data_IF_020267045210
#
_entry.id   IF_020267045210
#
_cell.length_a   1.000
_cell.length_b   1.000
_cell.length_c   1.000
_cell.angle_alpha   90.00
_cell.angle_beta   90.00
_cell.angle_gamma   90.00
#
_symmetry.space_group_name_H-M   'P 1'
#
loop_
_entity.id
_entity.type
_entity.pdbx_description
1 polymer ?
#
# COMPACT_ATOMS: atom_id res chain seq x y z
N UNK A 1 24.30 13.34 18.94
CA UNK A 1 22.33 12.88 18.70
C UNK A 1 22.25 11.52 19.24
N UNK A 2 21.48 11.46 19.85
CA UNK A 2 20.77 10.20 20.50
C UNK A 2 20.05 9.23 19.44
N UNK A 3 20.59 8.55 18.24
CA UNK A 3 20.29 7.96 17.58
C UNK A 3 19.27 6.75 17.67
N UNK A 4 19.34 6.52 18.70
CA UNK A 4 18.02 5.06 19.75
C UNK A 4 16.75 6.01 19.74
N UNK A 5 17.06 7.18 19.61
CA UNK A 5 14.57 7.74 19.63
C UNK A 5 14.38 7.43 18.29
N UNK A 6 15.21 6.86 17.67
CA UNK A 6 14.69 6.84 16.21
C UNK A 6 13.81 4.89 15.99
N UNK A 7 14.33 4.21 16.99
CA UNK A 7 14.25 3.11 16.87
C UNK A 7 12.90 2.37 16.62
N UNK A 8 11.92 3.58 17.44
CA UNK A 8 10.23 3.41 17.24
C UNK A 8 9.70 3.55 15.84
N UNK A 9 10.43 4.07 14.79
CA UNK A 9 9.76 3.78 13.68
C UNK A 9 10.09 2.77 13.14
N UNK A 10 10.82 1.90 13.48
CA UNK A 10 11.51 0.45 13.20
C UNK A 10 10.63 -0.16 13.69
N UNK A 11 10.34 -0.14 15.07
CA UNK A 11 9.68 -1.56 15.62
C UNK A 11 7.99 -1.10 16.15
N UNK A 12 7.95 0.04 15.64
CA UNK A 12 6.19 0.57 15.52
C UNK A 12 5.98 1.23 14.25
N UNK A 13 6.13 0.44 13.28
CA UNK A 13 6.16 1.63 11.67
C UNK A 13 4.68 2.10 11.83
N UNK A 14 4.44 3.32 11.70
CA UNK A 14 2.62 4.08 11.42
C UNK A 14 2.27 3.09 10.48
N UNK A 15 2.72 2.64 9.34
CA UNK A 15 2.57 2.68 7.35
C UNK A 15 1.76 0.93 7.93
N UNK A 16 1.99 0.10 9.16
CA UNK A 16 1.57 -0.71 9.58
C UNK A 16 0.22 -0.68 10.17
N UNK A 17 -0.14 0.44 10.90
CA UNK A 17 -1.18 0.98 11.39
C UNK A 17 -2.05 1.65 9.89
N UNK A 18 -1.82 1.90 9.47
CA UNK A 18 -2.75 2.66 8.08
C UNK A 18 -2.65 1.54 7.39
N UNK A 19 -2.27 0.77 7.14
CA UNK A 19 -2.80 -0.72 6.30
C UNK A 19 -3.60 -1.62 6.68
N UNK A 20 -3.67 -1.77 8.40
CA UNK A 20 -4.82 -2.32 8.49
C UNK A 20 -5.92 -1.20 8.68
N UNK A 21 -6.16 -0.18 8.75
CA UNK A 21 -7.30 0.61 8.64
C UNK A 21 -7.48 0.89 7.25
N UNK A 22 -7.04 0.71 6.23
CA UNK A 22 -7.18 0.41 4.98
C UNK A 22 -8.02 -0.31 4.34
N UNK A 23 -7.63 -1.70 4.58
CA UNK A 23 -7.35 -2.76 4.28
C UNK A 23 -7.24 -3.87 5.37
N UNK A 24 -8.68 -4.64 5.73
CA UNK A 24 -9.42 -5.57 6.39
C UNK A 24 -8.24 -6.84 5.82
N UNK A 25 -7.26 -7.09 6.63
CA UNK A 25 -6.62 -8.05 6.60
C UNK A 25 -7.27 -9.67 7.22
N UNK A 26 -7.22 -10.37 6.90
CA UNK A 26 -7.73 -11.81 7.73
C UNK A 26 -7.00 -11.92 9.32
N UNK A 27 -5.58 -10.73 9.13
CA UNK A 27 -4.69 -11.25 10.43
C UNK A 27 -4.34 -10.17 10.58
N UNK A 28 -5.04 -9.02 11.39
CA UNK A 28 -4.26 -8.00 11.87
C UNK A 28 -2.44 -7.79 12.04
N UNK A 29 -2.24 -6.61 11.42
CA UNK A 29 -0.76 -6.40 11.49
C UNK A 29 0.01 -6.07 12.05
N UNK A 30 0.56 -6.57 13.09
CA UNK A 30 1.56 -6.50 14.13
C UNK A 30 1.99 -4.55 14.27
N UNK A 31 1.33 -3.52 14.93
CA UNK A 31 1.91 -2.19 14.48
C UNK A 31 2.66 -1.76 15.60
N UNK A 32 3.27 -2.83 16.53
CA UNK A 32 4.43 -2.98 17.22
C UNK A 32 5.21 -4.35 17.42
N UNK A 33 6.54 -4.33 18.34
CA UNK A 33 7.20 -4.96 18.74
C UNK A 33 7.80 -5.95 17.31
N UNK A 34 7.89 -5.29 16.03
CA UNK A 34 8.58 -5.94 14.78
C UNK A 34 9.75 -5.99 14.43
N UNK A 35 10.56 -6.59 14.67
CA UNK A 35 11.61 -7.45 15.01
C UNK A 35 12.49 -7.94 13.63
N UNK A 36 11.56 -8.39 12.74
CA UNK A 36 11.44 -8.63 11.46
C UNK A 36 11.90 -7.28 10.49
N UNK A 37 11.12 -6.25 11.36
CA UNK A 37 11.61 -4.88 10.32
C UNK A 37 13.02 -4.54 11.09
N UNK A 38 13.28 -4.58 11.82
CA UNK A 38 14.55 -4.55 13.09
C UNK A 38 15.80 -5.39 11.89
N UNK A 39 15.13 -6.90 11.82
CA UNK A 39 16.34 -7.47 10.71
C UNK A 39 16.57 -6.77 9.34
N UNK A 40 15.28 -5.99 8.97
CA UNK A 40 15.46 -5.79 7.34
C UNK A 40 15.89 -4.50 7.92
N UNK A 41 15.83 -3.71 8.58
CA UNK A 41 16.70 -2.34 8.42
C UNK A 41 17.89 -1.80 9.12
N UNK A 42 18.05 -2.65 10.03
CA UNK A 42 19.41 -2.34 11.14
C UNK A 42 20.14 -3.73 11.48
N UNK A 43 20.04 -5.06 11.11
CA UNK A 43 20.86 -5.81 11.74
C UNK A 43 21.05 -6.91 10.24
N UNK A 44 20.34 -6.63 9.55
CA UNK A 44 19.91 -7.59 8.21
C UNK A 44 18.92 -8.89 8.15
N UNK A 45 18.77 -9.45 7.63
CA UNK A 45 18.25 -10.45 7.05
C UNK A 45 18.94 -12.04 7.61
N UNK A 46 19.25 -12.72 8.42
CA UNK A 46 19.67 -14.41 8.79
C UNK A 46 19.75 -14.98 7.33
N UNK A 47 20.87 -14.93 7.08
CA UNK A 47 20.95 -16.37 5.36
C UNK A 47 21.11 -15.59 4.46
N UNK A 48 20.99 -14.07 4.64
CA UNK A 48 20.45 -13.21 3.48
C UNK A 48 21.65 -12.05 2.98
N UNK A 49 21.64 -11.10 3.99
CA UNK A 49 22.32 -10.41 4.17
C UNK A 49 23.22 -9.52 5.66
N UNK A 50 22.47 -10.67 6.37
CA UNK A 50 23.04 -10.37 7.54
C UNK A 50 24.30 -11.11 7.82
N UNK A 51 25.27 -10.23 7.89
CA UNK A 51 27.00 -10.44 8.40
C UNK A 51 27.20 -11.11 9.65
N UNK A 52 27.51 -12.63 9.56
CA UNK A 52 27.29 -13.48 11.05
C UNK A 52 28.62 -12.77 12.18
N UNK A 53 29.04 -12.13 11.82
CA UNK A 53 30.16 -11.57 12.51
C UNK A 53 30.07 -9.71 13.03
N UNK A 54 29.15 -9.39 12.84
CA UNK A 54 28.51 -7.86 12.51
C UNK A 54 28.32 -8.01 14.08
N UNK A 55 29.64 -7.05 15.14
CA UNK A 55 29.25 -6.58 16.07
C UNK A 55 28.94 -5.23 16.04
N UNK A 56 28.30 -4.80 14.83
CA UNK A 56 28.35 -3.34 15.10
C UNK A 56 27.13 -2.79 15.67
N UNK A 57 26.89 -1.45 16.12
CA UNK A 57 25.65 -1.48 16.74
C UNK A 57 24.54 -1.42 15.61
N UNK A 58 23.20 -1.63 16.25
CA UNK A 58 22.49 -2.00 14.54
C UNK A 58 22.19 -0.54 13.61
N UNK A 59 22.08 -0.36 12.84
CA UNK A 59 22.29 0.88 11.94
C UNK A 59 21.10 0.73 10.94
N UNK A 60 20.64 1.04 10.29
CA UNK A 60 19.79 1.56 8.80
C UNK A 60 21.10 2.06 7.88
N UNK A 61 21.01 1.07 7.26
CA UNK A 61 21.71 1.13 6.44
C UNK A 61 21.89 -0.10 5.05
N UNK A 62 22.31 0.52 3.24
CA UNK A 62 22.03 -0.48 2.79
C UNK A 62 22.84 -1.32 2.68
N UNK A 63 22.16 -3.18 2.93
CA UNK A 63 23.26 -4.55 3.15
C UNK A 63 23.13 -5.21 1.88
N UNK A 64 23.79 -4.99 1.18
CA UNK A 64 23.95 -6.08 -0.02
C UNK A 64 24.66 -7.14 -0.27
N UNK A 65 24.30 -8.31 -0.75
CA UNK A 65 25.09 -9.68 -0.38
C UNK A 65 25.68 -9.81 -1.61
N UNK A 66 26.76 -9.31 -2.53
CA UNK A 66 27.39 -9.56 -3.76
C UNK A 66 28.23 -11.15 -3.79
N UNK A 67 27.92 -11.94 -2.64
CA UNK A 67 28.34 -13.15 -3.03
C UNK A 67 27.32 -14.41 -3.12
N UNK A 68 26.01 -13.60 -3.93
CA UNK A 68 24.54 -14.38 -3.92
C UNK A 68 24.85 -14.14 -5.66
N UNK A 69 24.87 -15.18 -6.53
CA UNK A 69 24.78 -15.30 -7.91
C UNK A 69 23.97 -14.71 -8.51
N UNK A 70 23.99 -13.88 -9.65
CA UNK A 70 23.09 -13.36 -10.24
C UNK A 70 22.03 -14.58 -11.06
N UNK A 71 20.45 -14.21 -11.19
CA UNK A 71 19.56 -15.19 -11.22
C UNK A 71 19.32 -14.32 -12.92
N UNK A 72 19.81 -15.00 -14.11
CA UNK A 72 19.42 -14.88 -15.31
C UNK A 72 18.42 -14.04 -15.68
N UNK A 73 18.26 -13.19 -16.22
CA UNK A 73 16.95 -12.25 -16.92
C UNK A 73 15.52 -12.91 -17.02
N UNK A 74 15.63 -14.24 -17.60
CA UNK A 74 14.29 -14.72 -18.02
C UNK A 74 13.82 -15.15 -16.55
N UNK A 75 14.42 -15.80 -15.16
CA UNK A 75 14.16 -16.69 -14.27
C UNK A 75 14.11 -15.26 -13.07
N UNK A 76 14.39 -14.36 -13.62
CA UNK A 76 14.18 -13.34 -12.43
C UNK A 76 12.91 -13.04 -11.66
N UNK A 77 12.49 -13.31 -10.87
CA UNK A 77 11.09 -12.93 -9.86
C UNK A 77 10.61 -11.39 -9.31
N UNK A 78 10.28 -11.21 -10.17
CA UNK A 78 9.18 -9.74 -9.22
C UNK A 78 9.44 -9.34 -7.98
N UNK A 79 8.92 -10.09 -7.35
CA UNK A 79 9.30 -10.22 -5.72
C UNK A 79 10.42 -10.67 -4.90
N UNK A 80 11.42 -10.53 -6.09
CA UNK A 80 12.89 -10.60 -5.21
C UNK A 80 13.15 -11.30 -4.63
N UNK A 81 13.45 -10.89 -2.83
CA UNK A 81 13.55 -12.37 -1.78
C UNK A 81 12.09 -12.83 -1.06
N UNK A 82 11.06 -12.21 -1.40
CA UNK A 82 10.10 -12.47 -0.73
C UNK A 82 9.18 -13.42 -1.82
N UNK A 83 9.77 -13.30 -2.96
CA UNK A 83 9.41 -14.39 -4.00
C UNK A 83 10.10 -15.56 -4.19
N UNK A 84 11.20 -15.76 -3.34
CA UNK A 84 12.07 -16.98 -3.37
C UNK A 84 13.41 -16.61 -4.35
N UNK A 85 13.25 -15.18 -4.82
CA UNK A 85 14.67 -15.37 -5.27
C UNK A 85 15.55 -14.06 -5.19
N UNK A 86 16.76 -14.58 -4.66
CA UNK A 86 17.55 -14.27 -3.28
C UNK A 86 18.82 -13.37 -4.41
N UNK A 87 18.24 -12.91 -4.94
CA UNK A 87 19.45 -12.48 -5.99
C UNK A 87 18.71 -10.88 -6.26
N UNK A 88 17.31 -10.79 -5.92
CA UNK A 88 16.50 -9.97 -6.01
C UNK A 88 16.61 -8.85 -5.03
N UNK A 89 16.01 -8.03 -4.76
CA UNK A 89 15.70 -6.71 -3.73
C UNK A 89 15.66 -7.67 -2.36
N UNK A 90 17.15 -6.91 -1.45
CA UNK A 90 17.85 -5.39 -1.59
C UNK A 90 19.43 -6.00 -2.05
N UNK A 91 19.28 -7.32 -2.63
CA UNK A 91 20.74 -7.41 -2.82
C UNK A 91 21.13 -7.47 -4.39
N UNK A 92 19.76 -7.72 -5.15
CA UNK A 92 20.27 -6.38 -6.77
C UNK A 92 18.93 -5.80 -6.49
N UNK A 93 19.33 -4.76 -6.92
CA UNK A 93 18.16 -3.34 -7.45
C UNK A 93 17.93 -3.61 -9.43
N UNK A 94 17.63 -4.97 -9.56
CA UNK A 94 17.29 -5.15 -10.89
C UNK A 94 15.95 -4.32 -10.93
N UNK A 95 16.16 -4.08 -12.43
CA UNK A 95 14.69 -3.64 -13.25
C UNK A 95 13.06 -4.38 -13.06
N UNK A 96 13.86 -5.58 -12.82
CA UNK A 96 11.94 -5.97 -12.21
C UNK A 96 11.65 -6.44 -11.48
N UNK A 97 12.78 -5.49 -10.27
CA UNK A 97 12.50 -6.05 -8.98
C UNK A 97 11.26 -5.11 -8.46
N UNK A 98 9.98 -5.63 -8.14
CA UNK A 98 8.94 -4.53 -7.39
C UNK A 98 9.27 -4.10 -6.80
N UNK A 99 9.98 -3.20 -6.08
CA UNK A 99 10.66 -2.60 -4.75
C UNK A 99 9.56 -2.12 -3.94
N UNK A 100 8.36 -1.07 -4.31
CA UNK A 100 7.30 -1.23 -4.44
C UNK A 100 6.18 -2.23 -3.21
N UNK A 101 6.26 -3.65 -4.41
CA UNK A 101 5.30 -4.63 -3.71
C UNK A 101 5.57 -5.09 -2.46
N UNK A 102 7.04 -5.46 -2.44
CA UNK A 102 7.92 -6.19 -1.89
C UNK A 102 8.06 -5.45 -0.45
N UNK A 103 8.41 -4.03 -0.07
CA UNK A 103 8.64 -3.00 0.58
C UNK A 103 7.27 -2.69 1.68
N UNK A 104 5.75 -2.78 1.03
CA UNK A 104 4.80 -2.64 1.49
C UNK A 104 4.52 -4.22 2.28
N UNK A 105 4.50 -5.43 1.40
CA UNK A 105 4.56 -6.68 1.69
C UNK A 105 5.53 -7.13 2.93
N UNK A 106 6.84 -6.59 3.67
CA UNK A 106 7.22 -6.54 4.22
C UNK A 106 6.51 -5.97 5.47
N UNK A 107 6.33 -4.26 5.63
CA UNK A 107 6.00 -3.99 6.27
C UNK A 107 4.65 -4.88 6.58
N UNK A 108 3.59 -5.07 6.11
CA UNK A 108 2.65 -5.89 6.05
C UNK A 108 2.84 -7.13 7.12
N UNK A 109 4.75 -7.53 6.98
CA UNK A 109 4.43 -9.09 7.93
C UNK A 109 4.78 -10.10 7.30
N UNK A 110 5.12 -10.16 5.72
CA UNK A 110 5.23 -11.26 5.28
C UNK A 110 6.63 -11.91 5.20
N UNK A 111 7.30 -11.23 6.45
CA UNK A 111 8.12 -12.35 7.07
C UNK A 111 7.81 -13.05 8.59
N UNK A 112 7.06 -12.39 8.94
CA UNK A 112 6.82 -13.13 10.49
C UNK A 112 6.05 -14.70 10.04
N UNK A 113 5.81 -15.18 8.57
CA UNK A 113 5.26 -15.88 7.84
C UNK A 113 3.59 -16.32 8.27
N UNK A 114 3.32 -17.05 8.41
CA UNK A 114 1.67 -17.14 8.53
C UNK A 114 1.25 -16.80 9.73
N UNK A 115 -0.16 -15.89 10.04
CA UNK A 115 -1.14 -15.83 8.54
C UNK A 115 -0.57 -14.68 7.49
N UNK A 116 0.50 -14.21 7.55
CA UNK A 116 0.70 -12.66 7.38
C UNK A 116 1.29 -12.82 5.65
N UNK A 117 1.66 -13.77 4.96
CA UNK A 117 1.87 -14.81 3.98
C UNK A 117 0.92 -15.04 2.69
N UNK A 118 -0.26 -14.98 3.45
CA UNK A 118 -1.47 -15.07 2.86
C UNK A 118 -2.42 -14.15 2.64
N UNK A 119 -4.05 -14.33 1.94
CA UNK A 119 -5.00 -13.70 1.74
C UNK A 119 -4.75 -12.03 1.11
N UNK A 120 -5.12 -11.07 1.68
CA UNK A 120 -5.18 -9.56 1.15
C UNK A 120 -3.56 -9.19 1.41
N UNK A 121 -2.78 -9.70 2.11
CA UNK A 121 -1.58 -9.56 2.10
C UNK A 121 -0.80 -9.85 0.94
N UNK A 122 -0.56 -11.25 0.15
CA UNK A 122 -0.18 -11.66 -0.31
C UNK A 122 -0.55 -10.68 -2.05
N UNK A 123 -1.67 -9.94 -1.98
CA UNK A 123 -2.03 -9.06 -2.93
C UNK A 123 -1.88 -7.74 -2.86
N UNK A 124 -1.17 -7.29 -1.47
CA UNK A 124 -0.95 -5.71 -1.56
C UNK A 124 0.01 -5.03 -2.68
N UNK A 125 -0.06 -4.38 -3.40
CA UNK A 125 1.11 -3.25 -4.07
C UNK A 125 0.52 -2.37 -4.95
N UNK A 126 1.07 -1.61 -5.89
CA UNK A 126 0.74 -0.53 -6.47
C UNK A 126 -0.26 -1.15 -8.21
N UNK A 127 -0.53 -2.46 -7.81
CA UNK A 127 -1.09 -3.07 -9.07
C UNK A 127 -0.81 -3.07 -10.57
N UNK A 128 0.76 -2.74 -10.56
CA UNK A 128 2.06 -2.56 -11.61
C UNK A 128 2.93 -3.64 -11.31
N UNK A 129 2.22 -4.67 -12.21
CA UNK A 129 3.53 -5.93 -12.02
C UNK A 129 3.99 -6.33 -13.08
N UNK A 130 4.12 -5.49 -14.23
CA UNK A 130 5.10 -5.32 -15.24
C UNK A 130 5.26 -3.51 -15.95
N UNK A 131 6.07 -3.60 -16.81
CA UNK A 131 5.89 -2.47 -17.84
C UNK A 131 5.54 -2.46 -19.00
N UNK A 132 4.74 -1.42 -19.21
CA UNK A 132 4.37 -1.60 -20.52
C UNK A 132 5.24 -1.45 -21.55
N UNK A 133 6.35 -1.46 -21.85
CA UNK A 133 7.33 -1.88 -22.87
C UNK A 133 8.21 -2.48 -22.30
N UNK A 134 9.11 -3.81 -23.18
CA UNK A 134 9.87 -4.36 -22.83
C UNK A 134 11.08 -3.74 -22.64
N UNK A 135 11.85 -4.57 -21.47
CA UNK A 135 13.18 -3.59 -21.42
C UNK A 135 14.33 -3.77 -22.49
N UNK A 136 14.95 -3.22 -22.82
CA UNK A 136 16.35 -3.29 -23.52
C UNK A 136 17.29 -4.03 -23.42
N UNK A 137 18.21 -4.43 -24.37
CA UNK A 137 19.50 -5.56 -23.89
C UNK A 137 20.77 -4.86 -24.44
N UNK A 138 20.32 -3.51 -24.05
CA UNK A 138 22.24 -2.65 -24.23
C UNK A 138 21.37 -1.56 -23.15
N UNK A 139 22.85 -1.48 -22.78
CA UNK A 139 22.49 -0.07 -21.91
C UNK A 139 22.06 1.34 -22.21
N UNK A 140 20.84 1.97 -21.53
CA UNK A 140 20.73 1.78 -20.46
C UNK A 140 19.44 0.89 -19.81
N UNK A 141 19.35 -0.16 -20.61
CA UNK A 141 18.63 -1.48 -20.46
C UNK A 141 17.09 -0.67 -20.26
N UNK A 142 16.78 0.72 -20.36
CA UNK A 142 15.33 0.91 -19.99
C UNK A 142 14.64 0.84 -21.50
N UNK A 143 13.37 1.12 -21.44
CA UNK A 143 12.74 1.20 -22.63
C UNK A 143 12.57 3.17 -23.10
N UNK A 144 12.37 3.02 -24.08
CA UNK A 144 12.08 4.26 -24.59
C UNK A 144 10.19 4.77 -23.67
N UNK A 145 10.64 5.81 -23.53
CA UNK A 145 9.54 6.87 -23.14
C UNK A 145 8.44 6.24 -23.79
N UNK A 146 6.55 6.52 -24.07
CA UNK A 146 6.09 6.45 -24.78
C UNK A 146 6.06 8.29 -25.47
N UNK A 147 5.36 8.43 -26.68
CA UNK A 147 5.73 9.33 -27.33
C UNK A 147 4.77 10.50 -26.52
N UNK A 148 4.84 11.72 -26.07
CA UNK A 148 3.25 12.60 -25.83
C UNK A 148 2.45 12.59 -26.32
N UNK A 149 2.35 12.06 -27.05
CA UNK A 149 0.93 12.13 -28.22
C UNK A 149 0.24 11.32 -28.35
N UNK A 150 0.88 9.88 -28.13
CA UNK A 150 0.53 8.74 -27.63
C UNK A 150 0.18 8.34 -26.08
N UNK A 151 -0.77 9.09 -25.62
CA UNK A 151 -1.18 8.94 -24.33
C UNK A 151 -1.84 7.55 -24.11
N UNK A 152 -1.68 6.46 -23.68
CA UNK A 152 -1.95 4.81 -23.38
C UNK A 152 -2.36 5.07 -22.17
N UNK A 153 -3.05 5.83 -21.20
CA UNK A 153 -2.68 5.98 -19.81
C UNK A 153 -3.32 4.45 -19.50
N UNK A 154 -2.70 3.45 -18.90
CA UNK A 154 -2.03 2.07 -18.64
C UNK A 154 -3.75 1.39 -19.07
N UNK A 155 -3.43 0.28 -20.46
CA UNK A 155 -3.96 -0.82 -20.80
C UNK A 155 -4.88 -1.18 -19.25
N UNK A 156 -5.92 -1.46 -19.21
CA UNK A 156 -6.58 -1.96 -18.18
C UNK A 156 -6.97 -3.40 -18.36
N UNK A 157 -5.67 -3.93 -18.13
CA UNK A 157 -5.84 -5.48 -17.93
C UNK A 157 -6.45 -5.54 -16.85
N UNK A 158 -7.75 -6.23 -17.06
CA UNK A 158 -9.01 -6.70 -16.04
C UNK A 158 -7.95 -7.84 -15.24
N UNK A 159 -8.07 -7.33 -13.67
CA UNK A 159 -7.15 -8.42 -13.01
C UNK A 159 -8.57 -9.18 -12.39
N UNK A 160 -8.74 -10.31 -12.93
CA UNK A 160 -9.81 -10.89 -12.41
C UNK A 160 -9.50 -11.23 -10.62
N UNK A 161 -9.62 -9.92 -9.87
CA UNK A 161 -9.36 -10.03 -8.58
C UNK A 161 -9.70 -8.68 -7.37
N UNK A 162 -9.30 -7.87 -8.75
CA UNK A 162 -9.82 -6.28 -7.85
C UNK A 162 -10.39 -5.75 -8.65
N UNK A 163 -11.97 -5.57 -8.59
CA UNK A 163 -12.75 -4.87 -9.54
C UNK A 163 -13.05 -3.33 -8.87
N UNK A 164 -12.08 -2.41 -9.64
CA UNK A 164 -12.67 -1.05 -9.66
C UNK A 164 -14.14 -1.11 -10.16
N UNK A 165 -14.97 -1.24 -8.96
CA UNK A 165 -16.28 -0.95 -9.25
C UNK A 165 -16.86 0.01 -9.12
N UNK A 166 -16.74 -0.09 -11.33
CA UNK A 166 -17.48 1.70 -12.02
C UNK A 166 -18.42 1.21 -12.50
N UNK A 167 -19.19 -0.23 -12.12
CA UNK A 167 -20.49 0.09 -12.33
C UNK A 167 -21.38 0.36 -11.46
N UNK A 168 -22.15 0.99 -11.75
CA UNK A 168 -23.69 1.52 -11.03
C UNK A 168 -23.91 0.58 -10.18
N UNK A 169 -23.93 -0.65 -10.51
CA UNK A 169 -24.93 -1.69 -9.46
C UNK A 169 -24.00 -2.84 -8.47
N UNK A 170 -22.55 -2.07 -8.78
CA UNK A 170 -21.90 -2.89 -7.85
C UNK A 170 -21.84 -2.68 -6.25
N UNK A 171 -21.47 -3.27 -5.57
CA UNK A 171 -21.37 -2.78 -4.04
C UNK A 171 -19.91 -1.81 -4.23
N UNK A 172 -19.66 -0.39 -3.28
CA UNK A 172 -18.43 0.10 -3.39
C UNK A 172 -18.19 1.94 -3.45
N UNK A 173 -17.43 2.14 -2.86
CA UNK A 173 -17.17 3.54 -3.15
C UNK A 173 -16.74 3.88 -4.71
N UNK A 174 -17.25 5.03 -5.19
CA UNK A 174 -16.92 5.26 -6.47
C UNK A 174 -15.77 6.79 -6.00
N UNK A 175 -14.96 7.21 -7.09
CA UNK A 175 -14.44 8.30 -6.95
C UNK A 175 -15.13 9.78 -6.65
N UNK A 176 -14.78 10.15 -5.59
CA UNK A 176 -14.99 11.48 -5.06
C UNK A 176 -15.20 12.73 -6.04
N UNK A 177 -16.06 13.38 -6.30
CA UNK A 177 -15.68 14.62 -6.82
C UNK A 177 -16.27 15.89 -6.84
N UNK A 178 -15.56 16.53 -6.74
CA UNK A 178 -14.03 17.06 -7.48
C UNK A 178 -13.12 16.28 -7.09
N UNK A 179 -12.06 15.79 -7.00
CA UNK A 179 -10.73 15.29 -6.52
C UNK A 179 -9.64 15.52 -7.23
N UNK A 180 -8.22 17.03 -7.26
CA UNK A 180 -8.78 17.17 -6.09
C UNK A 180 -9.94 17.91 -5.52
N UNK A 181 -10.06 18.60 -4.49
CA UNK A 181 -11.19 19.44 -4.27
C UNK A 181 -10.70 20.60 -2.77
N UNK A 182 -12.03 21.88 -3.00
CA UNK A 182 -11.41 23.00 -2.15
C UNK A 182 -13.15 23.58 -2.10
N UNK A 183 -13.44 23.41 -0.67
CA UNK A 183 -13.00 22.71 0.34
C UNK A 183 -14.22 21.55 0.53
N UNK A 184 -15.14 21.23 -0.43
CA UNK A 184 -16.11 20.03 -0.41
C UNK A 184 -15.60 19.03 -1.57
N UNK A 185 -15.98 18.23 -0.92
CA UNK A 185 -16.51 16.80 -2.08
C UNK A 185 -17.21 16.20 -1.80
N UNK A 186 -17.83 15.32 -2.89
CA UNK A 186 -19.37 14.29 -2.65
C UNK A 186 -18.35 12.89 -3.13
N UNK A 187 -18.91 12.47 -1.86
CA UNK A 187 -18.53 11.22 -1.54
C UNK A 187 -19.80 9.82 -1.87
N UNK A 188 -19.45 9.33 -3.11
CA UNK A 188 -20.63 8.42 -3.76
C UNK A 188 -20.49 6.69 -3.06
N UNK A 189 -21.27 6.25 -2.58
CA UNK A 189 -21.34 4.95 -2.75
C UNK A 189 -22.76 3.89 -2.95
N UNK A 190 -22.50 2.80 -3.30
CA UNK A 190 -23.93 1.98 -3.71
C UNK A 190 -23.60 0.69 -2.68
N UNK A 191 -25.07 0.75 -2.41
CA UNK A 191 -25.85 -0.50 -1.50
C UNK A 191 -26.05 -1.34 -2.62
N UNK A 192 -25.73 -2.97 -2.60
CA UNK A 192 -26.51 -3.60 -3.52
C UNK A 192 -28.19 -4.03 -2.24
N UNK A 193 -28.14 -4.25 -0.67
CA UNK A 193 -29.33 -4.65 -0.49
C UNK A 193 -29.11 -3.39 1.07
N UNK A 194 -29.67 -3.24 1.78
CA UNK A 194 -30.56 -3.02 3.19
C UNK A 194 -29.10 -3.02 4.00
N UNK A 195 -28.61 -1.91 4.82
CA UNK A 195 -27.09 -2.60 5.15
C UNK A 195 -26.74 -1.75 6.66
N UNK A 196 -25.86 -2.07 7.58
CA UNK A 196 -25.60 -1.04 8.48
C UNK A 196 -24.50 -0.55 7.91
N UNK A 197 -23.85 1.17 7.60
CA UNK A 197 -22.64 1.22 6.86
C UNK A 197 -22.10 2.43 7.84
N UNK A 198 -21.11 2.36 8.02
CA UNK A 198 -20.13 2.95 8.73
C UNK A 198 -18.82 3.56 7.59
N UNK A 199 -18.98 4.85 7.55
CA UNK A 199 -18.28 5.84 6.28
C UNK A 199 -17.35 6.31 7.14
N UNK A 200 -16.05 6.84 7.12
CA UNK A 200 -14.98 7.68 8.02
C UNK A 200 -14.21 7.93 6.85
N UNK A 201 -13.37 9.12 7.63
CA UNK A 201 -12.27 10.18 6.77
C UNK A 201 -11.29 9.46 8.04
N UNK A 202 -10.09 9.02 7.51
CA UNK A 202 -8.98 9.45 7.82
C UNK A 202 -7.69 10.04 7.26
N UNK A 203 -6.91 10.69 7.92
CA UNK A 203 -5.44 10.97 7.44
C UNK A 203 -4.40 9.96 6.90
N UNK A 204 -3.55 10.61 6.51
CA UNK A 204 -2.23 9.94 5.69
C UNK A 204 -1.98 8.66 6.98
N UNK A 205 -1.96 9.69 8.52
CA UNK A 205 -1.42 8.32 9.78
C UNK A 205 -2.59 7.58 10.00
N UNK A 206 -3.51 7.13 9.45
CA UNK A 206 -4.82 6.04 9.75
C UNK A 206 -5.48 7.03 11.17
N UNK A 207 -5.22 8.48 11.63
CA UNK A 207 -6.28 8.95 12.51
C UNK A 207 -7.57 8.87 11.81
N UNK A 208 -8.67 8.93 12.39
CA UNK A 208 -9.86 9.01 12.16
C UNK A 208 -9.95 10.62 12.18
N UNK A 209 -10.78 11.51 10.86
CA UNK A 209 -10.93 12.97 11.50
C UNK A 209 -12.17 12.91 11.75
N UNK A 210 -13.10 12.15 11.28
CA UNK A 210 -14.35 12.02 11.27
C UNK A 210 -15.52 11.12 10.91
N UNK A 211 -16.81 10.53 11.32
CA UNK A 211 -17.25 9.70 10.66
C UNK A 211 -18.53 10.63 10.17
N UNK A 212 -18.93 10.42 8.98
CA UNK A 212 -19.63 10.99 8.27
C UNK A 212 -21.11 10.09 8.07
N UNK A 213 -20.93 9.02 8.20
CA UNK A 213 -22.15 8.05 8.08
C UNK A 213 -22.33 6.81 9.25
N UNK A 214 -23.01 6.05 10.02
CA UNK A 214 -22.62 5.26 11.01
C UNK A 214 -24.78 4.68 11.51
N UNK A 215 -25.12 3.82 10.32
CA UNK A 215 -26.44 3.96 10.38
C UNK A 215 -26.78 2.82 9.89
N UNK A 216 -28.11 2.23 9.65
CA UNK A 216 -29.16 1.24 8.85
C UNK A 216 -29.20 2.01 7.43
N UNK A 217 -29.08 1.47 6.39
CA UNK A 217 -29.52 2.55 5.32
C UNK A 217 -29.96 1.49 4.13
N UNK A 218 -31.24 1.51 3.79
CA UNK A 218 -31.43 1.20 2.02
C UNK A 218 -30.51 1.07 1.29
N UNK A 219 -31.13 -0.07 0.12
CA UNK A 219 -30.15 -0.26 -1.02
C UNK A 219 -30.14 0.70 -2.21
N UNK A 220 -29.38 1.07 -2.96
CA UNK A 220 -29.40 2.15 -3.66
C UNK A 220 -27.94 3.02 -3.90
N UNK A 221 -27.70 4.02 -4.37
CA UNK A 221 -26.70 4.83 -4.57
C UNK A 221 -27.15 6.01 -3.91
N UNK A 222 -25.89 6.26 -2.80
CA UNK A 222 -25.71 7.00 -1.79
C UNK A 222 -24.80 8.16 -2.13
N UNK A 223 -25.08 9.30 -1.69
CA UNK A 223 -24.27 10.59 -1.70
C UNK A 223 -24.08 11.37 -0.44
N UNK A 224 -22.99 11.46 0.21
CA UNK A 224 -22.25 12.59 1.44
C UNK A 224 -21.48 13.23 0.85
N UNK A 225 -21.87 14.33 1.32
CA UNK A 225 -20.46 15.65 1.03
C UNK A 225 -19.72 15.86 2.35
N UNK A 226 -18.15 16.01 2.19
CA UNK A 226 -17.29 16.35 3.10
C UNK A 226 -16.84 17.50 3.02
N UNK A 227 -17.16 18.82 4.18
CA UNK A 227 -16.14 19.72 3.95
C UNK A 227 -14.82 20.31 4.21
N UNK A 228 -14.58 19.22 4.52
CA UNK A 228 -12.88 19.12 4.85
C UNK A 228 -13.08 19.64 6.46
N UNK A 229 -13.64 19.12 7.02
CA UNK A 229 -13.61 19.60 8.24
C UNK A 229 -13.34 17.97 9.14
N UNK A 230 -13.25 18.64 10.77
CA UNK A 230 -12.92 17.63 11.16
C UNK A 230 -14.13 17.24 12.51
N UNK A 231 -13.96 16.25 13.14
CA UNK A 231 -15.22 15.88 14.70
C UNK A 231 -15.74 17.14 15.24
N UNK A 232 -14.59 18.27 15.06
CA UNK A 232 -15.21 19.46 16.03
C UNK A 232 -15.63 20.90 15.06
N UNK A 233 -15.81 20.32 13.63
CA UNK A 233 -15.98 21.45 12.83
C UNK A 233 -15.10 22.49 12.73
N UNK A 234 -13.73 21.78 12.76
CA UNK A 234 -12.57 22.52 12.35
C UNK A 234 -12.05 22.46 11.18
N UNK A 235 -11.97 23.07 9.87
CA UNK A 235 -11.50 23.18 9.00
C UNK A 235 -9.72 22.20 8.81
N UNK A 236 -9.75 21.18 8.59
CA UNK A 236 -8.37 20.02 8.73
C UNK A 236 -7.22 20.79 7.25
N UNK A 237 -6.20 20.38 7.73
CA UNK A 237 -5.18 21.12 6.53
C UNK A 237 -5.25 20.40 5.18
N UNK A 238 -4.34 21.10 4.04
CA UNK A 238 -4.24 20.24 2.69
C UNK A 238 -3.73 19.08 3.08
N UNK A 239 -3.95 18.37 1.90
CA UNK A 239 -2.91 17.03 1.97
C UNK A 239 -4.06 15.73 1.85
N UNK A 240 -3.66 14.66 1.72
CA UNK A 240 -4.18 13.41 1.56
C UNK A 240 -5.04 12.77 2.26
N UNK A 241 -6.53 12.48 2.24
CA UNK A 241 -6.98 11.85 3.03
C UNK A 241 -7.88 10.30 2.55
N UNK A 242 -8.21 9.79 3.04
CA UNK A 242 -8.97 8.58 2.75
C UNK A 242 -10.55 8.05 3.31
N UNK A 243 -11.22 8.24 2.26
CA UNK A 243 -12.67 7.56 2.62
C UNK A 243 -12.43 6.02 3.18
N UNK A 244 -13.51 5.43 3.55
CA UNK A 244 -13.56 4.16 4.20
C UNK A 244 -14.86 3.62 3.98
N UNK A 245 -15.34 2.67 3.50
CA UNK A 245 -16.78 2.44 3.66
C UNK A 245 -16.84 1.41 4.80
N UNK A 246 -17.57 0.59 5.10
CA UNK A 246 -17.99 -0.40 5.71
C UNK A 246 -19.15 -0.93 6.15
N UNK A 247 -19.39 -2.26 5.73
CA UNK A 247 -20.80 -3.14 5.28
C UNK A 247 -20.83 -4.18 5.53
N UNK A 248 -21.29 -5.35 5.89
CA UNK A 248 -21.47 -6.30 5.65
C UNK A 248 -20.77 -7.08 4.38
N UNK A 249 -20.87 -6.52 3.35
CA UNK A 249 -20.49 -7.18 2.38
C UNK A 249 -19.13 -6.82 2.34
N UNK A 250 -18.28 -6.17 2.99
CA UNK A 250 -16.75 -6.12 2.99
C UNK A 250 -16.18 -4.60 3.96
N UNK A 251 -15.19 -3.79 3.24
CA UNK A 251 -14.79 -2.91 3.18
C UNK A 251 -13.98 -2.27 1.60
N UNK A 252 -14.24 -1.30 1.61
CA UNK A 252 -13.43 0.22 0.85
C UNK A 252 -13.20 0.95 1.18
N UNK A 253 -12.17 1.54 -0.01
CA UNK A 253 -11.70 2.79 0.51
C UNK A 253 -11.03 3.42 -0.67
N UNK A 254 -10.75 4.87 -0.51
CA UNK A 254 -10.46 5.46 -1.83
C UNK A 254 -9.77 6.98 -1.32
N UNK A 255 -8.71 7.56 -1.98
CA UNK A 255 -8.07 8.50 -1.39
C UNK A 255 -8.28 9.77 -2.20
N UNK A 256 -8.10 10.46 -1.37
CA UNK A 256 -8.57 12.24 -2.00
C UNK A 256 -7.83 12.87 -1.54
N UNK A 257 -7.84 13.86 -2.08
CA UNK A 257 -6.72 15.16 -2.41
C UNK A 257 -7.74 16.84 -2.09
N UNK A 258 -7.44 17.20 -0.55
CA UNK A 258 -7.51 18.37 0.07
C UNK A 258 -6.67 19.70 -0.39
N UNK A 259 -7.48 20.62 -1.50
CA UNK A 259 -6.59 22.04 -1.37
C UNK A 259 -7.04 22.91 -0.83
N UNK A 260 -6.27 23.90 0.07
CA UNK A 260 -7.14 25.13 1.04
C UNK A 260 -5.93 25.93 0.11
#
# INVERSE_FOLDING_TARGET
>A
MDDAQFLNYVTSPELAGIINSLYPVTDDIPTSGRTDLVQVFLTGVPGLNQRPQDTRTPSEQIRINLGIAPVPFANENRLGVIGGDAAGFPNGRRLKDDVIDISLRVVAGVLLGPPFNSGINAQLGDAVQRNDKTFTNTFPYLAEPFQGYTNTHGVIVSVSGLSQNNDPKSYGLLQNYPNPFNPSTQIKYNLVKADNVVLKIYNILGKEIITLVNEKLNAGEKVVTWNGVDKNGNGVPSGTYFVKLETSAGVDSKKMMLLK
#
